data_IF_614854086173
#
_entry.id   IF_614854086173
#
_cell.length_a   1.000
_cell.length_b   1.000
_cell.length_c   1.000
_cell.angle_alpha   90.00
_cell.angle_beta   90.00
_cell.angle_gamma   90.00
#
_symmetry.space_group_name_H-M   'P 1'
#
loop_
_entity.id
_entity.type
_entity.pdbx_description
1 polymer ?
#
# COMPACT_ATOMS: atom_id res chain seq x y z
N UNK A 1 -15.47 7.29 -11.31
CA UNK A 1 -14.98 5.72 -10.41
C UNK A 1 -14.78 4.75 -11.98
N UNK A 2 -13.79 4.03 -11.92
CA UNK A 2 -13.91 2.58 -12.46
C UNK A 2 -13.96 1.50 -12.06
N UNK A 3 -14.74 0.63 -11.61
CA UNK A 3 -14.50 -0.47 -10.85
C UNK A 3 -15.24 -1.75 -11.54
N UNK A 4 -13.93 -2.64 -11.98
CA UNK A 4 -14.20 -3.68 -12.80
C UNK A 4 -13.28 -5.15 -11.35
N UNK A 5 -14.14 -4.98 -10.36
CA UNK A 5 -13.89 -5.60 -9.35
C UNK A 5 -14.84 -7.18 -9.64
N UNK A 6 -14.25 -8.31 -8.68
CA UNK A 6 -14.85 -9.60 -9.11
C UNK A 6 -15.37 -10.23 -9.97
N UNK A 7 -13.81 -10.10 -10.90
CA UNK A 7 -14.26 -10.40 -12.26
C UNK A 7 -12.78 -11.67 -12.92
N UNK A 8 -12.66 -12.46 -13.63
CA UNK A 8 -11.61 -12.90 -14.32
C UNK A 8 -11.13 -12.56 -15.10
N UNK A 9 -10.66 -11.21 -15.23
CA UNK A 9 -9.89 -10.60 -15.76
C UNK A 9 -8.76 -10.61 -15.87
N UNK A 10 -7.47 -11.05 -16.97
CA UNK A 10 -6.28 -11.27 -16.98
C UNK A 10 -5.47 -10.45 -17.93
N UNK A 11 -4.23 -10.81 -17.49
CA UNK A 11 -3.17 -10.10 -18.34
C UNK A 11 -2.65 -9.09 -17.14
N UNK A 12 -1.74 -7.18 -17.98
CA UNK A 12 -1.30 -6.64 -17.01
C UNK A 12 -2.09 -5.61 -16.91
N UNK A 13 -1.98 -4.94 -16.04
CA UNK A 13 -2.58 -3.94 -15.76
C UNK A 13 -2.38 -2.32 -17.04
N UNK A 14 -3.21 -2.23 -18.15
CA UNK A 14 -2.71 -1.25 -18.83
C UNK A 14 -2.11 -0.11 -18.61
N UNK A 15 -0.99 0.49 -19.22
CA UNK A 15 -0.27 1.67 -18.79
C UNK A 15 -1.53 2.62 -19.47
N UNK A 16 -2.19 2.96 -19.99
CA UNK A 16 -3.22 3.93 -20.27
C UNK A 16 -4.48 3.92 -19.61
N UNK A 17 -4.44 3.49 -18.96
CA UNK A 17 -5.25 3.68 -17.38
C UNK A 17 -4.72 5.35 -16.96
N UNK A 18 -3.35 5.16 -16.89
CA UNK A 18 -2.79 6.33 -15.90
C UNK A 18 -3.21 7.86 -17.34
N UNK A 19 -4.02 7.52 -17.92
CA UNK A 19 -5.05 8.80 -19.37
C UNK A 19 -5.76 9.45 -18.81
N UNK A 20 -6.54 8.65 -17.81
CA UNK A 20 -7.72 8.83 -17.06
C UNK A 20 -7.92 9.53 -15.71
N UNK A 21 -6.86 11.06 -16.09
CA UNK A 21 -6.19 11.80 -14.83
C UNK A 21 -7.02 12.28 -13.99
N UNK A 22 -8.82 12.21 -14.33
CA UNK A 22 -10.28 12.49 -13.67
C UNK A 22 -10.74 11.42 -13.03
N UNK A 23 -10.07 10.38 -13.11
CA UNK A 23 -9.99 9.43 -12.08
C UNK A 23 -10.36 9.06 -10.57
N UNK A 24 -11.47 9.12 -9.77
CA UNK A 24 -11.30 9.54 -8.73
C UNK A 24 -11.38 7.56 -7.89
N UNK A 25 -11.79 6.77 -8.71
CA UNK A 25 -11.90 5.52 -7.47
C UNK A 25 -11.64 4.56 -8.79
N UNK A 26 -10.30 3.39 -8.53
CA UNK A 26 -9.67 2.65 -9.16
C UNK A 26 -10.00 1.58 -8.61
N UNK A 27 -11.04 0.62 -8.89
CA UNK A 27 -11.46 -0.82 -8.35
C UNK A 27 -10.78 -2.13 -9.23
N UNK A 28 -9.78 -2.66 -9.30
CA UNK A 28 -9.71 -4.14 -10.28
C UNK A 28 -9.87 -5.38 -9.24
N UNK A 29 -10.00 -4.91 -8.11
CA UNK A 29 -9.45 -6.18 -6.93
C UNK A 29 -10.46 -7.23 -7.43
N UNK A 30 -9.74 -8.21 -6.74
CA UNK A 30 -10.62 -9.87 -7.07
C UNK A 30 -10.56 -10.33 -8.44
N UNK A 31 -9.10 -10.35 -9.48
CA UNK A 31 -9.28 -10.50 -10.46
C UNK A 31 -8.26 -11.62 -10.76
N UNK A 32 -7.43 -11.58 -12.20
CA UNK A 32 -6.14 -12.46 -12.19
C UNK A 32 -5.10 -11.58 -13.05
N UNK A 33 -5.30 -10.45 -12.58
CA UNK A 33 -3.93 -9.49 -13.41
C UNK A 33 -2.53 -9.67 -12.84
N UNK A 34 -1.76 -9.93 -13.80
CA UNK A 34 -0.43 -10.22 -13.38
C UNK A 34 0.52 -9.34 -13.83
N UNK A 35 1.49 -9.33 -13.52
CA UNK A 35 2.50 -8.44 -14.09
C UNK A 35 2.84 -7.06 -12.96
N UNK A 36 4.02 -5.71 -13.19
CA UNK A 36 3.84 -4.71 -12.41
C UNK A 36 2.76 -4.19 -11.96
N UNK A 37 2.67 -2.74 -10.69
CA UNK A 37 1.31 -1.79 -11.07
C UNK A 37 2.73 -1.12 -11.89
N UNK A 38 1.75 -0.44 -13.27
CA UNK A 38 2.39 1.00 -14.23
C UNK A 38 3.00 1.69 -13.41
N UNK A 39 4.00 2.35 -13.58
CA UNK A 39 4.51 4.04 -12.83
C UNK A 39 3.78 4.66 -12.90
N UNK A 40 2.78 4.91 -13.60
CA UNK A 40 2.26 5.87 -14.75
C UNK A 40 0.94 6.32 -14.05
N UNK A 41 0.35 5.43 -13.31
CA UNK A 41 -0.60 5.51 -12.21
C UNK A 41 -0.46 6.25 -11.13
N UNK A 42 0.83 7.11 -11.11
CA UNK A 42 1.31 8.57 -10.23
C UNK A 42 0.90 9.33 -11.03
N UNK A 43 0.57 9.58 -12.01
CA UNK A 43 -0.18 10.66 -12.98
C UNK A 43 -1.60 10.64 -12.58
N UNK A 44 -2.27 9.74 -11.86
CA UNK A 44 -3.70 10.07 -11.54
C UNK A 44 -3.94 11.04 -10.39
N UNK A 45 -3.39 12.07 -10.62
CA UNK A 45 -3.42 13.10 -9.57
C UNK A 45 -5.15 13.32 -8.83
N UNK A 46 -6.27 12.78 -9.38
CA UNK A 46 -7.59 12.97 -8.77
C UNK A 46 -7.86 11.50 -7.99
N UNK A 47 -6.89 10.53 -8.22
CA UNK A 47 -7.43 9.30 -7.47
C UNK A 47 -7.37 9.49 -5.90
N UNK A 48 -8.16 8.94 -5.41
CA UNK A 48 -8.55 9.08 -3.84
C UNK A 48 -8.29 7.55 -3.42
N UNK A 49 -8.65 6.69 -4.27
CA UNK A 49 -8.83 5.07 -3.82
C UNK A 49 -8.28 4.35 -5.30
N UNK A 50 -7.14 3.44 -4.31
CA UNK A 50 -6.37 2.56 -5.36
C UNK A 50 -7.33 1.41 -4.92
N UNK A 51 -7.77 0.20 -5.59
CA UNK A 51 -7.88 -1.13 -4.96
C UNK A 51 -7.80 -2.57 -6.27
N UNK A 52 -6.21 -3.05 -5.91
CA UNK A 52 -5.82 -4.09 -6.63
C UNK A 52 -6.06 -5.63 -6.18
N UNK A 53 -5.99 -5.09 -4.73
CA UNK A 53 -6.11 -6.53 -3.62
C UNK A 53 -6.63 -7.96 -4.68
N UNK A 54 -6.08 -9.37 -3.99
CA UNK A 54 -6.06 -10.32 -4.47
C UNK A 54 -6.31 -10.75 -6.11
N UNK A 55 -5.37 -9.77 -6.72
CA UNK A 55 -4.96 -10.18 -7.38
C UNK A 55 -3.01 -11.09 -7.57
N UNK A 56 -2.71 -11.27 -8.98
CA UNK A 56 -1.21 -11.87 -8.74
C UNK A 56 -0.50 -10.93 -9.55
N UNK A 57 -0.42 -9.89 -9.09
CA UNK A 57 0.41 -8.48 -9.31
C UNK A 57 2.01 -8.75 -8.59
N UNK A 58 3.19 -8.23 -9.24
CA UNK A 58 4.50 -8.87 -8.74
C UNK A 58 5.35 -8.14 -8.78
N UNK A 59 6.54 -7.85 -8.45
CA UNK A 59 7.73 -6.52 -8.30
C UNK A 59 7.41 -5.58 -7.46
N UNK A 60 7.99 -4.19 -7.50
CA UNK A 60 7.93 -3.76 -6.24
C UNK A 60 7.04 -2.90 -6.68
N UNK A 61 6.45 -2.47 -6.10
CA UNK A 61 5.71 -0.70 -5.58
C UNK A 61 6.11 0.32 -6.07
N UNK A 62 5.58 0.98 -7.14
CA UNK A 62 6.29 2.24 -8.00
C UNK A 62 6.39 3.19 -6.64
N UNK A 63 7.52 4.02 -6.72
CA UNK A 63 7.58 5.01 -6.02
C UNK A 63 6.25 6.35 -6.21
N UNK A 64 6.05 6.34 -7.92
CA UNK A 64 5.53 7.38 -8.05
C UNK A 64 3.55 7.38 -7.51
N UNK A 65 3.49 6.29 -7.15
CA UNK A 65 2.02 6.39 -6.61
C UNK A 65 2.16 7.29 -5.52
N UNK A 66 3.31 7.23 -4.87
CA UNK A 66 3.70 8.66 -3.44
C UNK A 66 2.78 9.65 -4.05
N UNK A 67 3.16 10.21 -5.41
CA UNK A 67 2.64 10.96 -5.89
C UNK A 67 1.17 11.70 -6.11
N UNK A 68 0.81 10.82 -5.82
CA UNK A 68 -1.03 11.04 -5.76
C UNK A 68 -1.54 11.39 -4.38
N UNK A 69 -0.98 12.71 -4.19
CA UNK A 69 -1.56 13.49 -2.70
C UNK A 69 -3.33 12.91 -2.86
N UNK A 70 -4.29 13.08 -3.24
CA UNK A 70 -5.22 13.09 -3.05
C UNK A 70 -5.61 11.55 -2.19
N UNK A 71 -4.55 10.98 -2.49
CA UNK A 71 -5.48 9.10 -2.00
C UNK A 71 -5.42 9.53 -0.73
N UNK A 72 -6.43 8.78 -0.55
CA UNK A 72 -7.06 8.29 0.87
C UNK A 72 -7.44 6.39 1.24
N UNK A 73 -7.56 5.76 0.29
CA UNK A 73 -6.92 4.61 0.20
C UNK A 73 -6.40 3.73 -0.56
N UNK A 74 -5.35 2.88 -0.34
CA UNK A 74 -4.23 1.97 -1.22
C UNK A 74 -4.54 0.50 -0.61
N UNK A 75 -4.99 0.09 -1.25
CA UNK A 75 -4.98 -1.58 -0.97
C UNK A 75 -4.48 -2.65 -1.86
N UNK A 76 -3.20 -2.82 -1.57
CA UNK A 76 -2.26 -4.05 -2.19
C UNK A 76 -2.43 -4.87 -2.20
N UNK A 77 -3.34 -5.51 -0.79
CA UNK A 77 -3.01 -6.99 -0.30
C UNK A 77 -3.86 -8.30 -1.35
N UNK A 78 -2.81 -9.22 -0.58
CA UNK A 78 -3.01 -10.83 -1.45
C UNK A 78 -2.78 -10.30 -2.70
N UNK A 79 -1.42 -10.24 -2.91
CA UNK A 79 -0.68 -10.30 -4.45
C UNK A 79 0.53 -10.95 -3.92
N UNK A 80 1.44 -10.32 -4.95
CA UNK A 80 3.09 -10.99 -4.82
C UNK A 80 4.14 -9.73 -5.12
N UNK A 81 3.47 -8.73 -4.79
CA UNK A 81 4.32 -7.92 -5.01
C UNK A 81 6.01 -8.19 -4.18
N UNK A 82 6.59 -7.36 -4.01
CA UNK A 82 8.35 -8.03 -3.36
C UNK A 82 9.11 -6.58 -3.30
N UNK A 83 9.90 -6.97 -2.96
CA UNK A 83 11.20 -5.82 -2.16
C UNK A 83 10.46 -4.56 -1.59
N UNK A 84 11.39 -3.27 -1.15
CA UNK A 84 10.82 -2.16 -0.76
C UNK A 84 9.43 -1.44 -0.66
N UNK A 85 8.99 -1.06 0.62
CA UNK A 85 8.35 -0.59 0.73
C UNK A 85 8.60 1.26 0.38
N UNK A 86 8.18 1.96 -0.73
CA UNK A 86 8.65 3.69 -0.92
C UNK A 86 8.30 4.14 -0.09
N UNK A 87 9.33 4.81 0.10
CA UNK A 87 8.92 5.60 1.67
C UNK A 87 8.34 6.71 0.90
N UNK A 88 7.98 7.38 -0.05
CA UNK A 88 7.38 8.27 -0.69
C UNK A 88 5.40 7.66 -0.44
N UNK A 89 5.16 6.60 -0.15
CA UNK A 89 4.02 6.16 0.60
C UNK A 89 3.73 6.67 1.15
N UNK A 90 4.68 7.02 2.55
CA UNK A 90 4.31 7.73 3.56
C UNK A 90 4.24 9.12 4.07
N UNK A 91 4.33 9.78 2.96
CA UNK A 91 4.04 11.01 2.63
C UNK A 91 3.34 11.38 1.96
N UNK A 92 1.93 10.40 1.89
CA UNK A 92 0.95 10.96 1.32
C UNK A 92 0.11 11.48 2.48
N UNK A 93 -0.37 12.71 2.70
CA UNK A 93 -1.09 13.27 3.52
C UNK A 93 -2.62 13.24 3.54
N UNK A 94 -2.68 12.87 2.35
CA UNK A 94 -4.28 12.31 2.16
C UNK A 94 -4.61 10.89 2.77
N UNK A 95 -3.85 10.53 3.41
CA UNK A 95 -3.72 8.74 3.50
C UNK A 95 -4.42 8.88 4.97
N UNK A 96 -5.89 8.96 4.75
CA UNK A 96 -6.71 8.73 6.38
C UNK A 96 -7.62 7.58 6.43
N UNK A 97 -8.02 6.96 5.20
CA UNK A 97 -8.61 5.33 5.38
C UNK A 97 -7.39 4.13 5.82
N UNK A 98 -7.36 3.85 4.76
CA UNK A 98 -6.03 2.68 4.97
C UNK A 98 -4.35 2.92 4.10
N UNK A 99 -3.72 2.27 4.53
CA UNK A 99 -2.80 1.64 3.56
C UNK A 99 -2.87 -0.08 3.98
N UNK A 100 -3.31 -0.79 3.33
CA UNK A 100 -3.07 -2.12 3.13
C UNK A 100 -2.24 -2.88 2.14
N UNK A 101 -1.07 -3.58 2.46
CA UNK A 101 0.35 -4.01 2.03
C UNK A 101 -0.30 -5.56 2.48
N UNK A 102 -0.93 -6.00 2.92
CA UNK A 102 -0.59 -7.56 3.78
C UNK A 102 -0.67 -8.13 2.80
N UNK A 103 -0.45 -9.42 3.17
CA UNK A 103 0.13 -10.70 1.93
C UNK A 103 0.78 -10.29 0.50
N UNK A 104 1.42 -10.02 0.63
CA UNK A 104 2.24 -9.57 -0.08
C UNK A 104 4.29 -10.56 0.04
N UNK A 105 5.34 -10.28 -0.79
CA UNK A 105 6.38 -10.79 -0.07
C UNK A 105 7.66 -9.63 -0.23
N UNK A 106 6.48 -8.42 0.49
CA UNK A 106 7.54 -7.54 0.81
C UNK A 106 8.58 -7.40 1.84
N UNK A 107 9.68 -6.96 1.58
CA UNK A 107 10.69 -6.39 2.64
C UNK A 107 11.30 -5.34 3.14
N UNK A 108 12.27 -5.18 3.77
CA UNK A 108 13.04 -4.11 4.08
C UNK A 108 12.61 -3.32 5.24
N UNK A 109 12.62 -2.07 5.83
CA UNK A 109 12.85 -1.39 7.19
C UNK A 109 11.09 -0.32 7.20
N UNK A 110 10.72 -0.66 8.03
CA UNK A 110 9.21 0.66 8.14
C UNK A 110 10.64 2.08 8.51
N UNK A 111 10.17 2.32 7.42
CA UNK A 111 11.06 4.08 7.64
C UNK A 111 10.52 5.10 8.84
N UNK A 112 10.93 5.38 9.69
CA UNK A 112 10.44 6.45 10.93
C UNK A 112 9.31 7.37 10.35
N UNK A 113 9.07 7.83 8.71
CA UNK A 113 8.35 8.63 8.18
C UNK A 113 6.81 8.03 8.91
N UNK A 114 6.71 6.93 8.74
CA UNK A 114 5.39 5.94 9.93
C UNK A 114 4.52 7.00 10.45
N UNK A 115 5.28 7.92 11.25
CA UNK A 115 4.78 8.72 12.33
C UNK A 115 4.00 10.09 11.68
N UNK A 116 4.35 10.33 10.46
CA UNK A 116 3.76 11.41 9.90
C UNK A 116 1.95 10.65 9.07
N UNK A 117 1.89 9.57 9.22
CA UNK A 117 0.01 8.95 8.90
C UNK A 117 -0.20 9.24 10.23
N UNK A 118 -0.46 10.38 10.46
CA UNK A 118 -1.49 10.47 12.10
C UNK A 118 -2.79 10.88 11.56
N UNK A 119 -3.36 10.62 10.26
CA UNK A 119 -4.44 10.60 9.85
C UNK A 119 -5.55 9.44 9.40
N UNK A 120 -4.23 8.63 9.49
CA UNK A 120 -4.06 7.41 8.94
C UNK A 120 -5.36 6.37 9.87
N UNK A 121 -6.27 5.48 9.42
CA UNK A 121 -7.01 4.65 10.20
C UNK A 121 -6.99 3.33 10.33
N UNK A 122 -6.06 2.37 9.71
CA UNK A 122 -5.66 1.45 9.31
C UNK A 122 -4.38 1.24 8.53
N UNK A 123 -3.40 0.68 9.30
CA UNK A 123 -2.01 0.18 8.47
C UNK A 123 -2.30 -1.25 8.72
N UNK A 124 -1.96 -1.96 7.20
CA UNK A 124 -1.77 -3.58 7.81
C UNK A 124 -0.29 -3.38 6.99
N UNK A 125 0.15 -4.50 7.44
CA UNK A 125 1.43 -4.65 6.34
C UNK A 125 1.99 -6.04 7.37
N UNK A 126 0.62 -6.86 8.07
CA UNK A 126 1.09 -8.44 7.43
C UNK A 126 1.22 -9.42 6.72
N UNK A 127 1.96 -10.14 7.25
CA UNK A 127 1.90 -11.66 5.89
C UNK A 127 2.55 -11.20 4.96
N UNK A 128 3.77 -10.42 5.06
CA UNK A 128 4.95 -9.72 4.33
C UNK A 128 6.12 -10.90 4.82
N UNK A 129 7.14 -10.82 3.80
CA UNK A 129 8.59 -11.46 4.02
C UNK A 129 8.79 -10.73 5.61
N UNK A 130 9.24 -12.02 6.72
CA UNK A 130 9.77 -11.46 7.77
C UNK A 130 10.53 -11.25 8.19
N UNK A 131 11.22 -10.12 7.53
CA UNK A 131 12.50 -9.21 7.20
C UNK A 131 12.39 -8.14 7.94
N UNK A 132 11.15 -7.48 7.82
CA UNK A 132 10.26 -6.00 8.32
C UNK A 132 11.07 -5.82 9.65
N UNK A 133 12.44 -5.28 9.49
CA UNK A 133 13.18 -4.88 10.96
C UNK A 133 13.17 -3.53 10.87
N UNK A 134 12.27 -2.84 12.12
CA UNK A 134 11.91 -1.25 12.36
C UNK A 134 13.62 -1.32 12.00
N UNK A 135 13.79 -0.07 11.22
CA UNK A 135 15.82 0.09 11.37
C UNK A 135 16.63 0.52 12.33
N UNK A 136 16.93 -0.36 12.90
CA UNK A 136 17.73 0.10 14.58
C UNK A 136 17.97 -1.18 15.52
N UNK A 137 16.98 -2.10 15.21
CA UNK A 137 16.94 -3.11 16.70
C UNK A 137 16.59 -4.82 16.09
N UNK A 138 17.70 -5.75 17.02
CA UNK A 138 17.31 -7.21 17.17
C UNK A 138 16.17 -7.68 16.76
N UNK A 139 15.81 -9.03 16.41
CA UNK A 139 15.25 -9.65 15.51
C UNK A 139 13.65 -9.87 17.00
N UNK A 140 14.55 -10.07 18.28
CA UNK A 140 13.60 -10.62 19.52
C UNK A 140 12.84 -9.17 19.83
N UNK A 141 13.10 -7.75 19.86
CA UNK A 141 12.30 -6.80 20.46
C UNK A 141 10.98 -6.04 19.15
N UNK A 142 11.29 -6.71 17.87
CA UNK A 142 10.24 -5.79 16.85
C UNK A 142 8.56 -5.95 16.94
N UNK A 143 8.31 -7.45 17.96
CA UNK A 143 7.03 -7.65 18.21
C UNK A 143 7.04 -6.38 19.49
N UNK A 144 7.96 -6.53 19.83
CA UNK A 144 7.20 -5.79 21.49
C UNK A 144 7.63 -4.25 21.30
N UNK A 145 8.54 -3.73 20.58
CA UNK A 145 8.47 -1.78 20.46
C UNK A 145 7.28 -1.57 19.47
N UNK A 146 6.80 -1.95 18.44
CA UNK A 146 5.47 -1.71 17.61
C UNK A 146 4.21 -1.72 18.65
N UNK A 147 4.26 -2.91 19.23
CA UNK A 147 3.11 -3.06 20.84
C UNK A 147 3.79 -1.85 21.84
N UNK A 148 4.33 -1.13 22.01
CA UNK A 148 5.23 -0.03 23.06
C UNK A 148 4.85 0.76 22.03
N UNK A 149 4.02 1.51 21.10
CA UNK A 149 3.82 2.81 20.68
C UNK A 149 2.06 2.25 21.23
N UNK A 150 1.99 1.49 21.68
CA UNK A 150 0.02 1.08 22.08
C UNK A 150 0.48 1.30 23.66
N UNK A 151 1.35 2.27 24.46
CA UNK A 151 1.05 2.33 25.25
C UNK A 151 0.75 3.58 26.01
N UNK A 152 1.55 4.64 25.21
CA UNK A 152 1.13 6.56 24.97
C UNK A 152 -0.24 6.82 24.76
N UNK A 153 -0.84 6.47 24.83
CA UNK A 153 -2.37 6.45 24.71
C UNK A 153 -3.10 7.30 24.01
N UNK A 154 -2.63 7.42 22.69
CA UNK A 154 -3.27 7.96 21.07
C UNK A 154 -3.51 6.48 20.30
N UNK A 155 -5.10 6.24 20.42
CA UNK A 155 -5.61 5.33 19.64
C UNK A 155 -6.18 6.03 18.29
N UNK A 156 -5.37 6.22 16.92
CA UNK A 156 -6.07 7.08 15.70
C UNK A 156 -5.34 5.58 14.96
N UNK A 157 -4.43 4.82 14.39
CA UNK A 157 -4.46 3.81 13.79
C UNK A 157 -4.14 2.38 13.63
N UNK A 158 -4.86 1.68 13.52
CA UNK A 158 -4.71 0.02 13.51
C UNK A 158 -3.47 -0.56 12.56
N UNK A 159 -2.63 -0.77 13.52
CA UNK A 159 -1.69 -1.67 12.92
C UNK A 159 -1.59 -2.90 12.85
N UNK A 160 -1.59 -3.75 12.02
CA UNK A 160 -1.09 -4.88 11.86
C UNK A 160 0.18 -5.09 10.99
N UNK A 161 1.41 -6.35 11.91
CA UNK A 161 2.43 -6.81 11.10
C UNK A 161 2.28 -8.12 11.17
#
# INVERSE_FOLDING_TARGET
>A
MLNLSNNTLRGTLPSSLSSLTRLEVLDLSVNQFVGEIPSGFGKLSSLNRLILNKNSLFRAIPSSLGHCLSFQLLDLSSNALSGMIPVELFDIEGLDIALNLSCNALTGTIPPQISALNKLSILDLSHNDSCFIYAGRDRALCFLEFLVMRLEGLWRVLVRV
#
